data_IF_353234955954
#
_entry.id   IF_353234955954
#
_cell.length_a   1.000
_cell.length_b   1.000
_cell.length_c   1.000
_cell.angle_alpha   90.00
_cell.angle_beta   90.00
_cell.angle_gamma   90.00
#
_symmetry.space_group_name_H-M   'P 1'
#
loop_
_entity.id
_entity.type
_entity.pdbx_description
1 polymer ?
#
# COMPACT_ATOMS: atom_id res chain seq x y z
N UNK A 1 -15.69 21.64 -28.47
CA UNK A 1 -14.52 21.31 -28.19
C UNK A 1 -14.65 21.00 -26.35
N UNK A 2 -15.71 21.70 -25.98
CA UNK A 2 -15.91 21.27 -24.54
C UNK A 2 -16.02 20.07 -23.66
N UNK A 3 -17.47 19.64 -24.37
CA UNK A 3 -17.83 18.07 -24.55
C UNK A 3 -16.64 17.19 -24.33
N UNK A 4 -16.17 17.15 -25.37
CA UNK A 4 -14.75 16.33 -25.45
C UNK A 4 -14.08 15.97 -24.30
N UNK A 5 -13.47 17.28 -23.76
CA UNK A 5 -12.99 17.67 -22.40
C UNK A 5 -13.55 16.54 -21.18
N UNK A 6 -14.67 17.01 -21.16
CA UNK A 6 -15.63 16.34 -19.69
C UNK A 6 -15.38 15.27 -20.28
N UNK A 7 -15.57 14.01 -21.21
CA UNK A 7 -16.06 12.78 -21.29
C UNK A 7 -14.21 12.40 -21.20
N UNK A 8 -12.99 12.61 -21.55
CA UNK A 8 -11.71 12.28 -21.11
C UNK A 8 -11.48 12.64 -19.19
N UNK A 9 -12.16 13.62 -18.95
CA UNK A 9 -11.83 13.75 -17.03
C UNK A 9 -12.85 12.61 -16.55
N UNK A 10 -13.56 12.41 -16.97
CA UNK A 10 -14.68 10.98 -16.21
C UNK A 10 -14.00 9.94 -16.85
N UNK A 11 -13.22 9.72 -17.63
CA UNK A 11 -12.93 8.41 -18.33
C UNK A 11 -11.79 8.17 -17.24
N UNK A 12 -10.65 9.04 -16.83
CA UNK A 12 -10.17 9.36 -16.31
C UNK A 12 -10.17 9.08 -14.95
N UNK A 13 -11.37 9.53 -14.29
CA UNK A 13 -11.91 9.81 -12.71
C UNK A 13 -12.42 8.27 -12.42
N UNK A 14 -12.84 7.25 -13.66
CA UNK A 14 -13.32 5.75 -13.20
C UNK A 14 -11.78 5.02 -13.46
N UNK A 15 -10.73 5.23 -14.00
CA UNK A 15 -9.58 4.66 -13.98
C UNK A 15 -8.74 4.71 -12.67
N UNK A 16 -8.90 6.19 -12.29
CA UNK A 16 -8.09 6.37 -10.77
C UNK A 16 -8.68 5.75 -9.58
N UNK A 17 -10.00 4.87 -9.38
CA UNK A 17 -10.46 4.55 -8.34
C UNK A 17 -10.48 3.09 -8.03
N UNK A 18 -10.30 2.90 -8.92
CA UNK A 18 -9.91 0.69 -8.89
C UNK A 18 -9.03 0.63 -7.79
N UNK A 19 -7.88 1.26 -7.17
CA UNK A 19 -6.86 0.80 -6.46
C UNK A 19 -6.81 1.54 -5.08
N UNK A 20 -7.98 1.47 -3.94
CA UNK A 20 -8.41 1.69 -3.14
C UNK A 20 -7.22 0.15 -2.50
N UNK A 21 -6.13 1.02 -1.76
CA UNK A 21 -5.48 -0.26 -0.75
C UNK A 21 -6.45 -1.02 -0.29
N UNK A 22 -6.83 -2.23 -0.54
CA UNK A 22 -7.00 -3.01 0.65
C UNK A 22 -6.06 -3.69 1.04
N UNK A 23 -6.66 -3.03 2.12
CA UNK A 23 -5.15 -4.59 3.49
C UNK A 23 -5.74 -5.88 2.38
N UNK A 24 -4.61 -6.15 1.67
CA UNK A 24 -4.87 -7.75 1.17
C UNK A 24 -4.89 -8.89 2.58
N UNK A 25 -5.86 -9.37 3.14
CA UNK A 25 -6.22 -9.76 3.75
C UNK A 25 -4.69 -11.03 3.40
N UNK A 26 -3.81 -11.54 4.17
CA UNK A 26 -2.34 -12.08 3.47
C UNK A 26 -3.00 -13.54 2.93
N UNK A 27 -2.78 -13.95 1.65
CA UNK A 27 -3.17 -15.41 1.49
C UNK A 27 -2.66 -16.25 2.32
N UNK A 28 -3.53 -17.21 2.55
CA UNK A 28 -2.66 -18.89 3.18
C UNK A 28 -1.43 -19.28 2.59
N UNK A 29 -1.25 -19.03 1.37
CA UNK A 29 0.29 -19.14 0.61
C UNK A 29 1.26 -18.52 1.37
N UNK A 30 0.50 -17.24 1.51
CA UNK A 30 2.08 -16.12 1.91
C UNK A 30 2.32 -16.45 3.24
N UNK A 31 1.34 -16.32 4.15
CA UNK A 31 1.26 -16.64 5.40
C UNK A 31 1.88 -18.19 5.99
N UNK A 32 1.92 -19.25 5.04
CA UNK A 32 3.36 -20.20 4.87
C UNK A 32 4.43 -20.24 4.75
N UNK A 33 4.37 -19.56 3.38
CA UNK A 33 5.93 -19.30 2.79
C UNK A 33 6.57 -17.99 3.95
N UNK A 34 6.27 -17.09 4.72
CA UNK A 34 6.19 -16.72 5.80
C UNK A 34 6.95 -17.25 7.19
N UNK A 35 5.93 -17.93 7.13
CA UNK A 35 6.05 -18.86 8.77
C UNK A 35 7.08 -19.94 8.51
N UNK A 36 7.47 -20.40 6.84
CA UNK A 36 8.21 -21.15 6.61
C UNK A 36 9.87 -20.49 6.75
N UNK A 37 9.77 -19.24 6.45
CA UNK A 37 11.04 -18.19 6.29
C UNK A 37 11.45 -18.24 7.96
N UNK A 38 10.64 -18.07 8.73
CA UNK A 38 11.06 -17.65 10.62
C UNK A 38 11.49 -19.21 10.82
N UNK A 39 11.14 -20.20 10.02
CA UNK A 39 11.27 -21.54 10.58
C UNK A 39 13.00 -21.93 10.01
N UNK A 40 13.35 -21.41 9.11
CA UNK A 40 14.59 -21.62 8.54
C UNK A 40 15.68 -21.18 9.48
N UNK A 41 15.28 -20.06 10.04
CA UNK A 41 15.88 -19.06 10.76
C UNK A 41 16.43 -19.48 12.26
N UNK A 42 15.23 -20.83 12.38
CA UNK A 42 15.34 -21.42 13.94
C UNK A 42 14.43 -20.06 14.70
N UNK A 43 14.26 -19.67 14.25
CA UNK A 43 12.82 -18.37 14.86
C UNK A 43 11.70 -18.81 15.17
N UNK A 44 11.53 -20.01 16.39
CA UNK A 44 10.37 -20.72 16.45
C UNK A 44 9.01 -20.35 16.89
N UNK A 45 9.11 -19.49 18.06
CA UNK A 45 7.98 -18.76 18.34
C UNK A 45 7.41 -17.55 17.18
N UNK A 46 8.25 -16.86 16.60
CA UNK A 46 7.21 -16.10 15.12
C UNK A 46 6.83 -16.82 14.09
N UNK A 47 7.38 -18.23 13.62
CA UNK A 47 6.76 -19.25 12.96
C UNK A 47 5.68 -19.66 13.53
N UNK A 48 5.64 -20.40 14.74
CA UNK A 48 4.28 -21.03 15.27
C UNK A 48 3.09 -19.69 15.63
N UNK A 49 3.45 -18.29 15.50
CA UNK A 49 2.79 -17.14 15.51
C UNK A 49 1.64 -17.53 13.78
N UNK A 50 2.96 -17.04 12.87
CA UNK A 50 2.66 -17.21 12.12
C UNK A 50 1.97 -18.10 11.02
N UNK A 51 1.90 -19.56 11.77
CA UNK A 51 1.37 -20.71 11.04
C UNK A 51 -0.08 -21.08 11.91
N UNK A 52 -0.39 -20.22 12.68
CA UNK A 52 -1.53 -20.36 13.85
C UNK A 52 -2.86 -19.76 12.64
N UNK A 53 -1.99 -18.51 12.16
CA UNK A 53 -2.49 -17.34 11.38
C UNK A 53 -2.82 -18.03 10.05
N UNK A 54 -1.83 -19.08 9.65
CA UNK A 54 -2.26 -19.89 8.47
C UNK A 54 -2.98 -20.79 7.90
N UNK A 55 -3.07 -21.15 9.70
CA UNK A 55 -4.67 -22.54 9.56
C UNK A 55 -5.67 -21.67 9.76
N UNK A 56 -5.96 -20.48 10.77
CA UNK A 56 -7.37 -19.32 10.78
C UNK A 56 -7.33 -18.92 9.39
N UNK A 57 -6.84 -18.54 8.35
CA UNK A 57 -7.40 -18.36 6.96
C UNK A 57 -7.42 -19.87 6.43
N UNK A 58 -6.93 -21.23 6.62
CA UNK A 58 -7.13 -21.95 5.75
C UNK A 58 -8.33 -22.55 6.22
N UNK A 59 -8.51 -22.20 7.13
CA UNK A 59 -10.48 -22.79 7.96
C UNK A 59 -11.40 -22.16 7.05
N UNK A 60 -10.77 -20.48 7.01
CA UNK A 60 -12.22 -19.95 6.22
C UNK A 60 -12.13 -20.33 4.59
N UNK A 61 -10.57 -20.42 4.42
CA UNK A 61 -11.20 -21.07 2.68
C UNK A 61 -10.98 -22.40 2.38
N UNK A 62 -11.22 -23.24 3.40
CA UNK A 62 -11.32 -24.80 3.25
C UNK A 62 -10.55 -25.27 2.78
N UNK A 63 -9.69 -24.60 2.84
CA UNK A 63 -7.85 -25.52 2.00
C UNK A 63 -7.22 -26.73 2.96
N UNK A 64 -8.03 -27.59 2.86
CA UNK A 64 -7.40 -29.02 3.57
C UNK A 64 -5.87 -29.41 3.34
N UNK A 65 -5.32 -29.07 2.25
CA UNK A 65 -3.78 -29.06 1.87
C UNK A 65 -2.93 -27.92 2.86
N UNK A 66 -3.48 -27.02 2.81
CA UNK A 66 -2.84 -26.12 3.48
C UNK A 66 -3.10 -25.90 4.86
N UNK A 67 -3.91 -26.67 5.32
CA UNK A 67 -4.09 -27.03 6.75
C UNK A 67 -3.82 -28.53 6.79
N UNK A 68 -3.29 -29.07 6.35
CA UNK A 68 -2.01 -30.75 6.39
C UNK A 68 -0.59 -30.16 6.65
N UNK A 69 -0.75 -28.43 5.58
CA UNK A 69 1.31 -28.25 5.62
C UNK A 69 0.97 -27.53 6.96
N UNK A 70 0.41 -26.56 7.48
CA UNK A 70 0.32 -25.72 8.20
C UNK A 70 1.10 -26.37 9.55
N UNK A 71 -0.25 -28.00 9.98
CA UNK A 71 -0.11 -28.87 10.67
C UNK A 71 1.68 -29.64 10.49
N UNK A 72 1.32 -30.18 9.80
CA UNK A 72 2.93 -30.73 9.62
C UNK A 72 4.08 -29.66 9.79
N UNK A 73 4.51 -28.97 9.51
CA UNK A 73 4.99 -28.11 9.36
C UNK A 73 5.34 -27.06 11.21
N UNK A 74 4.49 -27.27 11.67
CA UNK A 74 4.36 -26.64 12.87
C UNK A 74 4.99 -28.47 14.30
N UNK A 75 4.69 -29.64 13.74
CA UNK A 75 4.85 -30.44 14.34
C UNK A 75 6.37 -30.64 14.44
N UNK A 76 6.83 -30.72 12.67
CA UNK A 76 8.19 -30.64 12.76
C UNK A 76 9.13 -29.54 13.68
N UNK A 77 8.64 -28.11 13.80
CA UNK A 77 8.96 -27.40 14.79
C UNK A 77 8.78 -28.00 16.37
N UNK A 78 7.99 -28.37 16.93
CA UNK A 78 7.57 -28.92 17.97
C UNK A 78 8.38 -30.44 18.39
N UNK A 79 9.25 -31.43 16.98
CA UNK A 79 10.29 -32.26 17.08
C UNK A 79 11.45 -31.64 17.82
N UNK A 80 11.50 -30.38 16.94
CA UNK A 80 13.08 -30.12 16.98
C UNK A 80 13.49 -29.32 18.41
N UNK A 81 12.52 -28.77 19.10
CA UNK A 81 12.14 -28.62 20.29
C UNK A 81 11.92 -29.85 21.62
N UNK A 82 12.22 -31.21 20.86
CA UNK A 82 12.10 -32.72 21.31
C UNK A 82 10.88 -32.49 22.61
N UNK A 83 9.79 -31.69 21.82
CA UNK A 83 8.20 -31.91 22.44
C UNK A 83 7.87 -33.10 21.78
N UNK A 84 7.79 -34.19 21.35
CA UNK A 84 7.45 -35.42 20.73
C UNK A 84 5.88 -35.77 20.81
N UNK A 85 5.30 -35.53 21.64
CA UNK A 85 3.60 -35.97 21.47
C UNK A 85 3.21 -34.70 21.13
N UNK A 86 3.55 -33.27 21.42
CA UNK A 86 2.38 -32.57 20.48
C UNK A 86 2.90 -32.62 18.61
N UNK A 87 4.35 -33.22 18.49
CA UNK A 87 4.40 -33.40 17.32
C UNK A 87 3.70 -34.41 16.76
N UNK A 88 4.03 -35.45 17.38
CA UNK A 88 2.42 -36.64 16.87
C UNK A 88 1.09 -36.17 16.89
N UNK A 89 0.60 -35.57 17.70
CA UNK A 89 -0.53 -34.62 17.79
C UNK A 89 -0.82 -33.93 16.75
N UNK A 90 -0.06 -32.95 16.33
CA UNK A 90 -0.09 -32.10 14.92
C UNK A 90 -0.09 -33.11 13.70
N UNK A 91 0.60 -33.99 13.74
CA UNK A 91 1.30 -34.80 12.93
C UNK A 91 -0.02 -35.46 12.17
N UNK A 92 -0.62 -36.42 13.35
CA UNK A 92 -1.86 -37.20 13.00
C UNK A 92 -3.01 -35.83 12.30
N UNK A 93 -3.34 -34.93 13.33
CA UNK A 93 -4.18 -33.64 12.23
C UNK A 93 -3.81 -33.64 11.51
N UNK A 94 -2.74 -33.03 10.78
CA UNK A 94 -2.39 -33.26 9.52
C UNK A 94 -2.50 -34.22 8.62
N UNK A 95 -2.54 -35.15 9.07
CA UNK A 95 -2.57 -36.84 7.91
C UNK A 95 -4.31 -36.42 8.07
N UNK A 96 -4.99 -36.03 9.17
CA UNK A 96 -6.99 -36.27 8.81
C UNK A 96 -7.36 -35.63 7.58
N UNK A 97 -6.47 -34.40 7.47
CA UNK A 97 -6.94 -32.76 6.41
C UNK A 97 -6.63 -33.70 4.91
N UNK A 98 -5.98 -35.05 4.40
CA UNK A 98 -5.49 -35.55 3.14
C UNK A 98 -6.58 -36.26 3.14
N UNK A 99 -7.51 -36.01 2.43
CA UNK A 99 -8.10 -36.49 1.62
C UNK A 99 -7.93 -36.94 0.41
N UNK A 100 -7.32 -36.59 -0.42
CA UNK A 100 -7.11 -36.48 -1.62
C UNK A 100 -5.69 -37.75 -2.26
N UNK A 101 -5.60 -38.98 -3.19
CA UNK A 101 -4.84 -39.34 -3.68
C UNK A 101 -3.82 -38.27 -4.41
N UNK A 102 -4.09 -36.86 -4.98
CA UNK A 102 -3.14 -35.99 -5.14
C UNK A 102 -2.17 -35.47 -4.64
N UNK A 103 -2.42 -35.59 -3.08
CA UNK A 103 -1.27 -35.49 -2.12
C UNK A 103 -1.01 -36.56 -1.44
N UNK A 104 -0.76 -37.71 -2.12
CA UNK A 104 0.26 -38.69 -1.55
C UNK A 104 1.48 -38.52 -1.25
N UNK A 105 2.50 -37.37 -1.37
CA UNK A 105 3.57 -37.27 -1.73
C UNK A 105 3.65 -36.33 -0.38
N UNK A 106 2.52 -35.28 0.28
CA UNK A 106 2.44 -35.00 0.93
C UNK A 106 2.04 -36.22 2.50
N UNK A 107 1.31 -37.33 1.92
CA UNK A 107 1.21 -38.19 2.99
C UNK A 107 2.22 -38.89 3.46
N UNK A 108 3.44 -39.44 2.29
CA UNK A 108 4.62 -39.89 2.26
C UNK A 108 5.53 -39.12 3.35
N UNK A 109 5.23 -38.19 3.31
CA UNK A 109 6.44 -37.27 4.15
C UNK A 109 5.81 -37.14 5.72
N UNK A 110 4.52 -37.15 5.75
CA UNK A 110 3.86 -37.06 7.08
C UNK A 110 3.86 -38.38 7.88
N UNK A 111 4.05 -39.32 7.30
CA UNK A 111 4.36 -40.83 7.35
C UNK A 111 5.74 -41.08 7.97
N UNK A 112 6.74 -40.41 6.97
CA UNK A 112 7.80 -40.37 7.37
C UNK A 112 8.57 -39.87 8.56
N UNK A 113 8.02 -38.43 9.16
CA UNK A 113 7.77 -37.65 9.92
C UNK A 113 7.83 -38.11 10.81
N UNK A 114 6.24 -38.87 11.38
CA UNK A 114 5.97 -39.67 12.51
C UNK A 114 6.61 -40.66 12.74
N UNK A 115 7.26 -41.72 11.79
CA UNK A 115 8.09 -42.69 11.87
C UNK A 115 9.46 -41.91 12.77
N UNK A 116 9.83 -40.86 12.02
CA UNK A 116 11.30 -40.16 12.98
C UNK A 116 10.77 -40.16 14.96
N UNK A 117 9.38 -39.19 14.73
CA UNK A 117 9.31 -38.85 16.25
C UNK A 117 8.95 -40.59 17.19
N UNK A 118 8.86 -41.13 15.96
CA UNK A 118 8.84 -42.74 17.28
C UNK A 118 10.03 -43.45 17.30
N UNK A 119 10.85 -43.25 16.28
CA UNK A 119 11.79 -43.70 16.67
C UNK A 119 13.14 -42.60 17.73
N UNK A 120 13.00 -41.17 17.71
CA UNK A 120 13.24 -40.42 18.50
C UNK A 120 12.61 -41.00 19.85
N UNK A 121 11.91 -41.36 20.29
CA UNK A 121 10.93 -41.75 21.12
C UNK A 121 11.52 -43.40 21.54
N UNK A 122 12.26 -44.19 20.62
CA UNK A 122 12.92 -45.65 21.35
C UNK A 122 11.47 -46.63 20.71
N UNK A 123 10.62 -46.35 20.31
CA UNK A 123 9.87 -47.18 19.64
C UNK A 123 9.71 -47.48 18.03
N UNK A 124 11.44 -48.87 17.89
CA UNK A 124 11.41 -49.19 17.05
C UNK A 124 10.36 -49.56 15.68
N UNK A 125 9.83 -50.36 16.24
CA UNK A 125 8.30 -51.32 16.05
C UNK A 125 7.75 -50.43 14.89
N UNK A 126 7.16 -49.20 15.63
CA UNK A 126 5.94 -48.37 15.27
C UNK A 126 6.99 -47.36 14.12
N UNK A 127 8.12 -47.06 14.59
CA UNK A 127 9.07 -46.07 13.51
C UNK A 127 9.24 -47.00 11.96
N UNK A 128 9.46 -48.40 12.34
CA UNK A 128 9.54 -49.13 11.54
C UNK A 128 7.97 -49.27 10.41
N UNK A 129 7.31 -49.55 11.05
CA UNK A 129 5.66 -49.74 10.22
C UNK A 129 5.41 -48.00 9.46
N UNK A 130 6.10 -46.84 10.11
CA UNK A 130 5.26 -46.01 9.35
C UNK A 130 6.82 -45.48 8.28
N UNK A 131 8.08 -46.09 8.57
CA UNK A 131 8.78 -45.60 7.48
C UNK A 131 8.77 -46.93 6.40
N UNK A 132 7.86 -48.10 6.58
CA UNK A 132 7.10 -49.11 5.63
C UNK A 132 6.13 -48.04 4.96
N UNK A 133 5.27 -47.51 5.32
CA UNK A 133 3.92 -46.96 4.43
C UNK A 133 5.03 -45.60 3.90
N UNK A 134 6.00 -44.83 4.40
CA UNK A 134 6.33 -43.58 3.79
C UNK A 134 7.60 -44.13 2.76
N UNK A 135 7.95 -45.65 2.44
CA UNK A 135 9.03 -46.24 1.03
C UNK A 135 10.24 -46.04 1.74
N UNK A 136 10.75 -45.49 3.05
CA UNK A 136 11.74 -45.05 4.00
C UNK A 136 12.77 -46.06 3.93
N UNK A 137 13.23 -46.90 2.77
CA UNK A 137 13.60 -48.19 2.67
C UNK A 137 15.21 -48.48 3.68
N UNK A 138 15.99 -46.72 3.30
CA UNK A 138 17.37 -46.59 4.75
C UNK A 138 16.78 -46.66 5.73
N UNK A 139 16.01 -46.15 5.97
CA UNK A 139 15.35 -46.00 7.96
C UNK A 139 15.26 -46.43 8.25
N UNK A 140 14.34 -47.98 7.34
CA UNK A 140 13.98 -49.41 7.85
C UNK A 140 15.31 -50.07 8.15
N UNK A 141 16.18 -50.04 7.18
CA UNK A 141 17.58 -50.85 6.73
C UNK A 141 18.12 -50.18 8.34
N UNK A 142 18.42 -48.82 8.55
CA UNK A 142 18.88 -48.95 9.93
C UNK A 142 18.11 -48.89 11.06
N UNK A 143 17.10 -49.71 11.56
CA UNK A 143 16.61 -50.38 12.55
C UNK A 143 16.75 -51.63 12.48
N UNK A 144 16.61 -52.29 11.47
CA UNK A 144 17.27 -53.76 11.41
C UNK A 144 18.76 -53.75 11.87
N UNK A 145 19.76 -53.61 11.44
CA UNK A 145 21.01 -52.97 11.84
C UNK A 145 21.11 -52.79 13.51
N UNK A 146 20.27 -51.89 13.75
CA UNK A 146 20.36 -51.75 15.08
C UNK A 146 19.61 -52.79 16.22
N UNK A 147 18.59 -53.95 15.72
CA UNK A 147 18.40 -54.73 15.89
C UNK A 147 18.69 -56.44 15.88
N UNK A 148 20.12 -56.03 15.04
CA UNK A 148 21.55 -57.21 14.20
C UNK A 148 20.58 -57.72 13.24
N UNK A 149 19.30 -57.99 12.68
CA UNK A 149 19.06 -58.37 11.67
C UNK A 149 19.66 -57.59 10.46
N UNK A 150 20.97 -58.00 10.09
CA UNK A 150 22.07 -57.41 8.81
C UNK A 150 21.93 -57.73 7.72
N UNK A 151 21.32 -59.53 7.56
CA UNK A 151 20.97 -59.89 6.23
C UNK A 151 19.79 -59.43 5.86
N UNK A 152 18.50 -58.93 6.62
CA UNK A 152 17.23 -58.75 6.05
C UNK A 152 17.48 -57.37 5.94
N UNK A 153 18.36 -56.39 6.41
CA UNK A 153 18.43 -55.13 5.70
C UNK A 153 19.31 -55.11 4.61
N UNK A 154 20.65 -55.79 4.32
CA UNK A 154 21.24 -56.02 3.34
C UNK A 154 19.98 -56.27 2.19
N UNK A 155 19.20 -57.17 2.65
CA UNK A 155 17.96 -58.14 1.26
C UNK A 155 17.27 -56.80 1.04
N UNK A 156 16.64 -55.95 1.64
CA UNK A 156 15.57 -54.62 2.06
C UNK A 156 16.18 -53.70 0.96
N UNK A 157 17.63 -52.87 1.20
CA UNK A 157 18.21 -52.16 0.72
C UNK A 157 18.73 -52.93 -1.10
N UNK A 158 19.14 -54.06 -1.35
CA UNK A 158 19.34 -54.53 -2.52
C UNK A 158 18.25 -54.63 -3.57
N UNK A 159 17.12 -55.11 -2.63
CA UNK A 159 15.47 -54.90 -3.75
C UNK A 159 15.18 -53.31 -3.81
N UNK A 160 15.56 -52.74 -2.89
CA UNK A 160 15.37 -51.12 -3.35
C UNK A 160 16.05 -50.43 -4.71
N UNK A 161 17.57 -50.91 -4.72
CA UNK A 161 18.66 -50.60 -6.01
C UNK A 161 18.04 -50.99 -6.90
N UNK A 162 17.71 -52.47 -7.26
CA UNK A 162 17.37 -52.77 -8.61
C UNK A 162 16.44 -51.63 -9.22
N UNK A 163 15.48 -51.00 -8.35
CA UNK A 163 14.24 -50.75 -9.00
C UNK A 163 15.40 -48.93 -9.81
N UNK A 164 13.95 -48.41 -10.61
CA UNK A 164 15.07 -47.42 -11.49
C UNK A 164 14.21 -46.15 -10.31
N UNK A 165 15.32 -45.74 -9.52
CA UNK A 165 15.56 -44.83 -8.84
C UNK A 165 16.36 -43.77 -9.59
N UNK A 166 15.93 -42.35 -8.97
CA UNK A 166 17.02 -40.99 -9.53
C UNK A 166 18.71 -41.58 -8.81
N UNK A 167 19.80 -41.25 -9.69
CA UNK A 167 20.89 -41.19 -9.56
C UNK A 167 21.20 -40.61 -8.25
N UNK A 168 20.65 -39.75 -7.38
CA UNK A 168 20.92 -39.22 -6.37
C UNK A 168 20.72 -40.32 -5.02
N UNK A 169 19.07 -40.46 -4.86
CA UNK A 169 18.86 -41.26 -4.19
C UNK A 169 19.54 -42.95 -4.07
N UNK A 170 19.91 -43.70 -5.26
CA UNK A 170 20.61 -44.45 -5.42
C UNK A 170 21.93 -44.63 -5.14
N UNK A 171 22.94 -43.54 -4.91
CA UNK A 171 24.28 -43.13 -4.53
C UNK A 171 23.75 -43.49 -2.99
N UNK A 172 22.59 -42.95 -1.95
CA UNK A 172 22.62 -43.25 -0.42
C UNK A 172 22.10 -44.55 -0.27
N UNK A 173 21.85 -44.98 -1.26
CA UNK A 173 21.10 -46.73 -0.85
C UNK A 173 22.73 -47.58 -1.15
N UNK A 174 23.56 -47.04 -2.10
CA UNK A 174 24.72 -47.87 -1.92
C UNK A 174 25.25 -47.31 -0.72
N UNK A 175 25.89 -46.57 -0.02
CA UNK A 175 26.22 -45.95 0.73
C UNK A 175 25.75 -46.52 1.97
N UNK A 176 24.36 -46.71 2.30
CA UNK A 176 23.70 -47.70 3.21
C UNK A 176 24.24 -49.29 3.01
N UNK A 177 24.36 -49.50 2.27
CA UNK A 177 25.01 -50.89 1.62
C UNK A 177 26.22 -51.34 1.99
N UNK A 178 26.99 -50.01 1.63
CA UNK A 178 28.38 -50.00 1.88
C UNK A 178 28.89 -50.49 2.94
N UNK A 179 28.25 -49.16 4.20
CA UNK A 179 27.78 -49.35 5.44
C UNK A 179 27.71 -50.55 6.35
N UNK A 180 26.90 -51.17 5.83
CA UNK A 180 26.52 -52.65 6.43
C UNK A 180 27.38 -53.53 5.54
N UNK A 181 27.80 -53.26 4.75
CA UNK A 181 28.65 -54.77 4.31
C UNK A 181 30.26 -54.32 5.13
N UNK A 182 30.69 -53.31 5.36
CA UNK A 182 31.84 -52.96 6.31
C UNK A 182 31.97 -53.60 7.56
N UNK A 183 30.22 -53.43 8.11
CA UNK A 183 30.31 -53.53 9.27
C UNK A 183 30.58 -55.18 9.42
N UNK A 184 29.86 -55.73 8.51
CA UNK A 184 29.85 -57.32 8.54
C UNK A 184 31.28 -58.00 7.78
N UNK A 185 32.29 -56.87 7.78
CA UNK A 185 33.53 -57.59 7.00
C UNK A 185 33.86 -58.01 5.72
N UNK A 186 32.79 -57.29 4.90
CA UNK A 186 32.48 -57.98 3.55
C UNK A 186 33.06 -56.63 2.61
N UNK A 187 34.14 -56.37 2.90
CA UNK A 187 35.10 -55.16 1.94
C UNK A 187 35.49 -54.78 0.64
N UNK A 188 35.23 -55.78 -0.69
CA UNK A 188 35.47 -55.91 -1.46
C UNK A 188 33.96 -55.84 -2.08
N UNK A 189 33.16 -56.11 -1.46
CA UNK A 189 31.20 -55.72 -1.71
C UNK A 189 31.31 -54.02 -1.47
N UNK A 190 31.77 -53.84 -0.73
CA UNK A 190 31.34 -52.72 -0.18
C UNK A 190 31.98 -51.81 -1.12
N UNK A 191 33.02 -51.89 -1.31
CA UNK A 191 34.17 -51.30 -2.52
C UNK A 191 33.64 -51.42 -3.62
N UNK A 192 32.87 -51.99 -4.03
CA UNK A 192 32.16 -52.41 -5.54
C UNK A 192 30.96 -51.64 -5.28
N UNK A 193 29.93 -51.39 -4.26
CA UNK A 193 29.14 -50.71 -4.27
C UNK A 193 29.38 -49.21 -4.61
N UNK A 194 30.45 -48.44 -3.54
CA UNK A 194 30.85 -47.50 -3.25
C UNK A 194 31.46 -47.02 -5.00
N UNK A 195 31.98 -47.76 -5.87
CA UNK A 195 32.46 -47.53 -7.14
C UNK A 195 31.35 -46.52 -7.79
N UNK A 196 30.19 -47.21 -7.67
CA UNK A 196 28.58 -46.50 -8.05
C UNK A 196 28.10 -45.04 -7.91
N UNK A 197 29.33 -44.71 -6.58
CA UNK A 197 28.83 -43.66 -6.12
C UNK A 197 29.62 -42.41 -6.76
N UNK A 198 29.21 -40.96 -7.09
CA UNK A 198 29.82 -40.05 -7.39
C UNK A 198 31.08 -39.79 -6.31
N UNK A 199 31.67 -38.88 -7.29
CA UNK A 199 33.03 -38.63 -6.14
C UNK A 199 32.96 -37.61 -5.44
N UNK A 200 32.00 -37.09 -6.26
CA UNK A 200 30.94 -35.40 -5.44
C UNK A 200 30.52 -35.42 -3.99
N UNK A 201 30.10 -37.05 -3.74
CA UNK A 201 29.26 -37.18 -2.36
C UNK A 201 30.42 -37.00 -1.26
N UNK A 202 29.93 -36.54 -0.47
CA UNK A 202 31.10 -36.25 1.03
C UNK A 202 31.47 -37.68 1.34
N UNK A 203 30.13 -38.70 1.77
CA UNK A 203 30.11 -39.90 2.63
C UNK A 203 30.88 -40.90 2.05
N UNK A 204 31.40 -40.18 0.37
CA UNK A 204 32.05 -41.77 -0.56
C UNK A 204 33.35 -41.87 0.87
N UNK A 205 34.09 -40.32 0.68
CA UNK A 205 35.56 -40.61 1.04
C UNK A 205 35.32 -41.20 2.79
N UNK A 206 34.18 -40.86 3.78
CA UNK A 206 33.90 -41.62 4.74
C UNK A 206 34.04 -42.97 4.95
N UNK A 207 33.25 -43.78 3.76
CA UNK A 207 33.22 -44.97 3.88
C UNK A 207 34.47 -45.90 3.25
N UNK A 208 35.16 -45.03 2.01
CA UNK A 208 36.29 -45.51 1.93
C UNK A 208 38.00 -45.43 3.02
N UNK A 209 37.39 -44.27 3.73
CA UNK A 209 38.50 -44.29 4.97
C UNK A 209 38.55 -45.56 5.82
N UNK A 210 36.68 -45.93 5.93
CA UNK A 210 36.72 -47.15 7.06
C UNK A 210 37.41 -48.53 6.33
N UNK A 211 37.16 -48.42 5.20
CA UNK A 211 37.37 -49.60 4.51
C UNK A 211 39.00 -49.65 4.17
N UNK A 212 39.69 -48.91 4.44
CA UNK A 212 41.75 -48.60 4.59
C UNK A 212 41.49 -49.03 6.07
N UNK A 213 41.07 -48.76 7.37
CA UNK A 213 41.40 -48.70 8.33
C UNK A 213 41.53 -50.16 8.98
N UNK A 214 39.93 -50.84 8.41
CA UNK A 214 39.73 -52.05 8.26
C UNK A 214 40.55 -53.20 7.69
N UNK A 215 41.49 -52.88 6.23
CA UNK A 215 42.29 -53.47 5.79
C UNK A 215 43.64 -53.09 6.36
N UNK A 216 43.77 -52.40 7.88
CA UNK A 216 45.24 -51.57 8.28
C UNK A 216 46.25 -50.86 7.65
N UNK A 217 45.52 -50.75 6.63
CA UNK A 217 46.13 -49.19 5.86
C UNK A 217 45.88 -47.41 6.35
N UNK A 218 46.96 -47.30 7.40
CA UNK A 218 46.98 -46.38 8.30
C UNK A 218 47.02 -45.00 7.14
N UNK A 219 47.74 -45.28 6.04
CA UNK A 219 48.12 -43.82 5.18
C UNK A 219 46.97 -43.52 3.96
N UNK A 220 46.21 -44.60 3.38
CA UNK A 220 45.21 -44.28 2.71
C UNK A 220 44.01 -44.09 3.37
N UNK A 221 43.83 -44.93 4.63
CA UNK A 221 42.69 -44.09 5.83
C UNK A 221 43.03 -42.75 6.09
N UNK A 222 43.79 -41.90 6.39
CA UNK A 222 44.34 -40.64 6.32
C UNK A 222 44.38 -40.04 5.14
N UNK A 223 44.35 -40.11 4.04
CA UNK A 223 44.36 -39.61 3.05
C UNK A 223 42.76 -39.33 2.70
N UNK A 224 42.17 -40.51 2.48
CA UNK A 224 40.27 -40.81 2.69
C UNK A 224 39.61 -39.88 3.88
N UNK A 225 40.35 -39.73 4.91
CA UNK A 225 40.15 -38.80 6.14
C UNK A 225 39.75 -37.38 5.74
N UNK A 226 41.54 -36.85 5.29
CA UNK A 226 41.40 -35.21 4.91
C UNK A 226 40.93 -34.87 3.36
N UNK A 227 40.36 -35.82 3.00
CA UNK A 227 39.75 -35.88 1.51
C UNK A 227 38.40 -35.45 2.06
N UNK A 228 37.79 -36.35 2.91
CA UNK A 228 36.44 -36.14 3.33
C UNK A 228 35.65 -34.55 3.98
N UNK A 229 37.17 -34.26 5.34
CA UNK A 229 37.10 -33.46 5.89
C UNK A 229 37.45 -31.99 5.06
N UNK A 230 37.79 -32.38 3.65
CA UNK A 230 37.86 -30.87 2.75
C UNK A 230 36.40 -30.81 2.04
N UNK A 231 35.92 -32.15 1.93
CA UNK A 231 34.58 -32.01 1.75
C UNK A 231 33.51 -31.31 1.94
N UNK A 232 33.74 -31.98 3.33
CA UNK A 232 32.88 -31.10 4.14
C UNK A 232 33.17 -29.46 4.82
N UNK A 233 33.89 -29.12 4.75
CA UNK A 233 34.98 -27.37 4.68
C UNK A 233 33.79 -27.52 3.99
N UNK A 234 34.06 -27.54 2.19
CA UNK A 234 33.65 -26.55 0.73
C UNK A 234 32.08 -26.57 1.22
N UNK A 235 31.55 -27.73 1.25
CA UNK A 235 30.05 -27.82 2.12
C UNK A 235 29.64 -27.08 2.70
N UNK A 236 30.14 -26.43 3.49
CA UNK A 236 30.12 -25.71 5.05
C UNK A 236 30.18 -24.37 4.68
N UNK A 237 31.32 -24.32 4.04
CA UNK A 237 31.31 -22.69 3.36
C UNK A 237 30.60 -22.34 2.64
N UNK A 238 29.90 -23.18 0.94
CA UNK A 238 29.08 -23.13 0.57
C UNK A 238 27.72 -22.79 1.18
N UNK A 239 27.17 -23.67 1.89
CA UNK A 239 25.69 -23.63 3.08
C UNK A 239 25.76 -22.27 3.23
N UNK A 240 26.92 -21.98 4.07
CA UNK A 240 27.51 -20.01 4.89
C UNK A 240 26.95 -19.02 4.01
N UNK A 241 27.37 -19.13 2.54
CA UNK A 241 27.68 -18.41 1.59
C UNK A 241 25.90 -18.45 0.72
N UNK A 242 25.39 -19.59 1.00
CA UNK A 242 23.78 -19.29 0.34
C UNK A 242 23.27 -18.55 1.60
N UNK A 243 23.37 -18.80 3.05
CA UNK A 243 22.44 -18.60 3.75
C UNK A 243 23.19 -17.06 4.17
N UNK A 244 24.26 -16.27 4.33
CA UNK A 244 24.22 -14.84 3.37
C UNK A 244 24.02 -14.17 2.57
N UNK A 245 23.61 -14.97 1.46
CA UNK A 245 23.02 -14.56 0.13
C UNK A 245 21.76 -14.33 0.37
N UNK A 246 20.74 -15.39 0.88
CA UNK A 246 19.22 -15.23 1.12
C UNK A 246 19.21 -13.94 2.33
N UNK A 247 19.93 -14.04 3.66
CA UNK A 247 19.60 -13.03 4.42
C UNK A 247 20.06 -11.67 3.67
N UNK A 248 20.92 -11.35 2.80
CA UNK A 248 21.31 -10.21 1.87
C UNK A 248 20.04 -9.88 1.18
N UNK A 249 19.64 -10.49 0.04
CA UNK A 249 18.53 -10.48 -0.27
C UNK A 249 17.41 -10.13 0.46
N UNK A 250 16.60 -10.81 1.62
CA UNK A 250 15.73 -9.96 2.03
C UNK A 250 15.63 -8.76 2.83
N UNK A 251 17.29 -8.25 3.51
CA UNK A 251 17.08 -7.01 3.99
C UNK A 251 16.75 -6.52 2.79
N UNK A 252 17.75 -6.76 1.68
CA UNK A 252 17.43 -5.45 0.25
C UNK A 252 16.15 -5.54 0.09
N UNK A 253 15.19 -6.68 -0.20
CA UNK A 253 14.02 -6.37 -0.50
C UNK A 253 13.11 -5.57 0.62
N UNK A 254 13.48 -5.75 1.85
CA UNK A 254 13.00 -4.63 3.00
C UNK A 254 13.13 -3.01 2.84
N UNK A 255 14.20 -3.48 2.47
CA UNK A 255 14.79 -2.17 2.11
C UNK A 255 14.05 -1.61 0.59
N UNK A 256 13.67 -1.98 0.12
CA UNK A 256 12.97 -2.00 -1.49
C UNK A 256 11.57 -1.48 -1.46
N UNK A 257 10.79 -2.50 -0.06
CA UNK A 257 9.54 -2.10 0.33
C UNK A 257 9.22 -1.03 1.18
N UNK A 258 10.04 -0.56 1.79
CA UNK A 258 10.64 0.61 3.26
C UNK A 258 10.80 1.94 1.74
N UNK A 259 10.87 1.84 0.40
CA UNK A 259 11.56 2.41 -0.31
C UNK A 259 10.01 2.66 -0.84
N UNK A 260 9.21 2.25 -1.32
CA UNK A 260 8.10 1.87 -2.10
C UNK A 260 7.10 2.05 -1.23
N UNK A 261 6.88 1.74 0.32
CA UNK A 261 5.98 2.38 0.66
C UNK A 261 6.24 3.50 0.95
N UNK A 262 7.21 4.74 1.36
CA UNK A 262 7.84 5.94 1.36
C UNK A 262 7.65 6.81 0.36
N UNK A 263 7.93 6.27 -0.93
CA UNK A 263 7.81 6.87 -2.02
C UNK A 263 5.87 6.84 -2.32
N UNK A 264 5.05 6.10 -2.06
CA UNK A 264 3.61 6.11 -2.21
C UNK A 264 3.46 7.13 -1.18
N UNK A 265 3.83 7.25 0.25
CA UNK A 265 3.45 8.40 0.97
C UNK A 265 3.99 9.32 0.61
N UNK A 266 4.76 9.57 -0.35
CA UNK A 266 5.08 11.01 -0.71
C UNK A 266 4.28 11.24 -1.94
N UNK A 267 4.11 10.55 -2.63
CA UNK A 267 3.09 10.46 -3.79
C UNK A 267 1.60 11.28 -3.31
N UNK A 268 1.18 10.36 -2.28
CA UNK A 268 0.07 10.79 -1.86
C UNK A 268 0.03 11.87 -1.08
N UNK A 269 0.76 12.37 -0.56
CA UNK A 269 1.28 14.18 0.25
C UNK A 269 1.06 15.04 -0.89
N UNK A 270 1.93 14.96 -1.90
CA UNK A 270 2.02 15.75 -3.61
C UNK A 270 0.61 15.86 -3.99
N UNK A 271 -0.35 15.03 -4.18
CA UNK A 271 -1.65 15.11 -4.69
C UNK A 271 -2.47 15.62 -3.76
N UNK A 272 -2.43 15.70 -2.50
CA UNK A 272 -3.62 16.31 -1.23
C UNK A 272 -2.88 18.17 -1.50
N UNK A 273 -1.75 18.07 -1.68
CA UNK A 273 -1.15 19.92 -1.58
C UNK A 273 -1.72 20.16 -2.80
N UNK A 274 -1.46 19.71 -4.60
CA UNK A 274 -2.16 20.18 -5.49
C UNK A 274 -3.50 19.87 -5.62
N UNK A 275 -4.51 18.95 -5.27
CA UNK A 275 -5.91 19.29 -4.94
C UNK A 275 -6.21 20.38 -4.45
N UNK A 276 -5.80 20.65 -3.15
CA UNK A 276 -5.77 21.61 -2.10
C UNK A 276 -5.30 23.31 -2.76
N UNK A 277 -4.28 23.49 -3.75
CA UNK A 277 -4.05 24.15 -4.42
C UNK A 277 -5.12 24.53 -5.56
N UNK A 278 -5.60 23.75 -5.98
CA UNK A 278 -6.59 23.93 -7.22
C UNK A 278 -7.75 24.19 -6.79
N UNK A 279 -8.49 23.39 -6.05
CA UNK A 279 -9.94 24.32 -4.96
C UNK A 279 -9.39 26.06 -4.45
N UNK A 280 -8.24 26.46 -4.35
CA UNK A 280 -7.68 27.93 -4.05
C UNK A 280 -8.08 28.69 -5.40
N UNK A 281 -7.24 28.08 -6.18
CA UNK A 281 -7.17 28.69 -7.52
C UNK A 281 -8.59 28.95 -8.03
N UNK A 282 -9.07 27.99 -8.11
CA UNK A 282 -10.70 27.51 -8.83
C UNK A 282 -11.82 28.59 -7.87
N UNK A 283 -11.58 28.96 -6.61
CA UNK A 283 -12.46 29.69 -5.27
C UNK A 283 -11.80 31.23 -6.15
N UNK A 284 -10.52 31.59 -6.18
CA UNK A 284 -10.39 32.74 -7.07
C UNK A 284 -10.59 33.33 -8.22
N UNK A 285 -10.50 32.22 -9.28
CA UNK A 285 -11.03 32.40 -10.71
C UNK A 285 -12.81 32.91 -10.65
N UNK A 286 -13.67 31.62 -10.11
CA UNK A 286 -14.80 31.91 -9.93
C UNK A 286 -15.13 33.32 -8.84
N UNK A 287 -14.57 34.01 -8.27
CA UNK A 287 -14.91 34.98 -7.52
C UNK A 287 -14.54 36.25 -8.38
N UNK A 288 -13.61 36.27 -9.04
CA UNK A 288 -13.03 37.25 -10.26
C UNK A 288 -14.13 37.20 -11.28
N UNK A 289 -14.59 36.09 -11.76
CA UNK A 289 -15.70 35.70 -13.05
C UNK A 289 -16.38 36.66 -12.24
N UNK A 290 -17.20 36.50 -11.21
CA UNK A 290 -18.51 37.23 -10.51
C UNK A 290 -18.13 38.71 -10.56
N UNK A 291 -17.43 39.15 -10.32
CA UNK A 291 -17.10 40.49 -9.96
C UNK A 291 -17.10 40.72 -11.75
N UNK A 292 -16.20 40.61 -12.90
CA UNK A 292 -16.57 41.02 -14.03
C UNK A 292 -17.91 41.08 -14.68
N UNK A 293 -18.77 39.98 -14.10
CA UNK A 293 -19.92 39.98 -14.55
C UNK A 293 -20.63 41.17 -14.45
N UNK A 294 -20.72 41.19 -12.64
CA UNK A 294 -21.73 42.50 -12.24
C UNK A 294 -20.93 43.78 -12.43
N UNK A 295 -19.89 43.99 -13.41
CA UNK A 295 -19.43 44.85 -13.43
C UNK A 295 -19.60 45.14 -15.00
N UNK A 296 -19.62 43.93 -16.35
CA UNK A 296 -20.16 44.33 -16.96
C UNK A 296 -21.81 44.82 -17.08
N UNK A 297 -22.46 44.57 -16.15
CA UNK A 297 -24.10 44.56 -16.20
C UNK A 297 -24.33 45.69 -16.02
N UNK A 298 -23.26 46.52 -14.78
CA UNK A 298 -23.65 47.75 -14.42
C UNK A 298 -23.58 49.02 -15.94
N UNK A 299 -22.19 48.84 -16.23
CA UNK A 299 -21.86 49.52 -17.02
C UNK A 299 -22.76 49.23 -18.09
N UNK A 300 -23.24 48.57 -18.85
CA UNK A 300 -24.34 48.36 -19.55
C UNK A 300 -25.75 49.22 -19.51
N UNK A 301 -26.29 48.99 -17.61
CA UNK A 301 -27.17 49.56 -17.19
C UNK A 301 -26.95 51.42 -17.43
N UNK A 302 -25.73 51.51 -17.00
CA UNK A 302 -25.32 53.24 -16.98
C UNK A 302 -25.40 53.87 -18.39
N UNK A 303 -25.03 52.99 -20.07
CA UNK A 303 -25.13 53.15 -20.74
C UNK A 303 -26.14 53.46 -21.09
N UNK A 304 -27.46 52.70 -20.70
CA UNK A 304 -29.11 52.82 -21.08
C UNK A 304 -29.42 53.82 -20.59
N UNK A 305 -28.98 54.53 -19.35
CA UNK A 305 -29.11 54.93 -18.23
C UNK A 305 -29.38 57.13 -18.73
N UNK A 306 -27.89 56.88 -19.31
CA UNK A 306 -27.44 58.23 -20.18
C UNK A 306 -28.16 58.29 -21.56
N UNK A 307 -28.67 57.29 -21.86
CA UNK A 307 -28.74 57.84 -23.14
C UNK A 307 -30.79 58.04 -22.92
N UNK A 308 -31.17 57.87 -21.46
CA UNK A 308 -32.45 57.75 -21.59
C UNK A 308 -33.05 59.48 -21.94
N UNK A 309 -33.94 59.62 -22.16
CA UNK A 309 -34.91 61.13 -21.73
C UNK A 309 -35.12 61.75 -20.95
N UNK A 310 -34.71 61.28 -19.67
CA UNK A 310 -34.97 61.71 -18.12
C UNK A 310 -33.18 62.25 -17.81
N UNK A 311 -32.52 61.40 -18.37
CA UNK A 311 -31.12 62.09 -17.75
C UNK A 311 -30.86 63.21 -19.04
N UNK A 312 -31.26 63.16 -20.22
CA UNK A 312 -30.68 64.57 -20.84
C UNK A 312 -31.76 65.69 -20.46
N UNK A 313 -32.55 65.42 -20.16
CA UNK A 313 -33.45 66.60 -19.78
C UNK A 313 -32.77 67.31 -18.29
N UNK A 314 -32.88 66.23 -17.39
CA UNK A 314 -31.95 66.99 -16.36
C UNK A 314 -30.18 67.56 -16.47
N UNK A 315 -30.01 67.61 -18.31
CA UNK A 315 -28.67 67.81 -18.58
C UNK A 315 -28.72 68.74 -18.86
N UNK A 316 -29.78 69.46 -19.78
CA UNK A 316 -30.09 70.32 -20.65
C UNK A 316 -29.56 71.98 -19.31
N UNK A 317 -29.13 72.76 -20.20
CA UNK A 317 -28.95 74.20 -19.70
C UNK A 317 -30.07 75.23 -19.91
N UNK A 318 -30.98 74.81 -20.24
CA UNK A 318 -32.20 75.98 -20.19
C UNK A 318 -32.70 75.90 -18.81
N UNK A 319 -33.46 77.27 -18.61
CA UNK A 319 -34.80 77.96 -17.45
C UNK A 319 -35.72 76.43 -17.71
N UNK A 320 -35.76 75.56 -17.12
CA UNK A 320 -36.43 74.78 -17.13
C UNK A 320 -36.57 73.77 -15.36
N UNK A 321 -37.84 74.30 -14.50
CA UNK A 321 -37.82 73.98 -13.39
C UNK A 321 -38.10 72.21 -13.47
N UNK A 322 -38.07 71.43 -12.92
CA UNK A 322 -38.40 70.07 -12.64
C UNK A 322 -39.39 69.70 -11.70
N UNK A 323 -40.42 69.00 -12.05
CA UNK A 323 -41.93 69.17 -11.26
C UNK A 323 -41.67 67.81 -10.45
N UNK A 324 -42.52 67.66 -8.86
CA UNK A 324 -42.24 66.71 -8.20
C UNK A 324 -42.33 64.71 -9.18
N UNK A 325 -43.45 65.20 -10.04
CA UNK A 325 -42.90 63.71 -10.75
C UNK A 325 -41.92 64.01 -11.83
N UNK A 326 -40.94 64.36 -12.17
CA UNK A 326 -39.67 64.59 -12.91
C UNK A 326 -38.73 64.27 -11.95
N UNK A 327 -38.91 64.15 -10.79
CA UNK A 327 -38.15 64.16 -9.69
C UNK A 327 -38.23 62.59 -9.32
N UNK A 328 -39.59 61.92 -9.40
CA UNK A 328 -39.76 60.45 -9.03
C UNK A 328 -39.26 59.78 -9.98
N UNK A 329 -39.63 60.05 -11.39
CA UNK A 329 -39.06 59.17 -12.74
C UNK A 329 -37.44 59.18 -12.60
N UNK A 330 -36.97 60.71 -12.38
CA UNK A 330 -35.37 60.31 -12.08
C UNK A 330 -34.67 59.47 -11.33
N UNK A 331 -35.94 59.31 -10.00
CA UNK A 331 -35.43 58.18 -8.92
C UNK A 331 -35.70 56.79 -9.25
N UNK A 332 -36.73 56.62 -9.92
CA UNK A 332 -36.76 55.21 -10.24
C UNK A 332 -36.03 55.04 -11.27
N UNK A 333 -35.68 55.43 -12.13
CA UNK A 333 -34.10 55.34 -13.37
C UNK A 333 -33.01 55.02 -12.77
N UNK A 334 -32.55 56.08 -11.58
CA UNK A 334 -31.52 55.80 -11.18
C UNK A 334 -31.15 54.69 -10.17
N UNK A 335 -32.25 54.53 -9.45
CA UNK A 335 -32.41 52.73 -8.23
C UNK A 335 -32.59 51.83 -9.57
N UNK A 336 -33.15 51.48 -10.70
CA UNK A 336 -33.00 50.70 -12.09
C UNK A 336 -31.52 50.16 -12.28
N UNK A 337 -30.51 51.71 -12.32
CA UNK A 337 -29.26 51.54 -12.87
C UNK A 337 -28.15 51.67 -11.66
N UNK A 338 -28.46 52.10 -10.52
CA UNK A 338 -27.24 51.95 -9.43
C UNK A 338 -28.83 50.98 -8.36
N UNK A 339 -28.32 49.41 -8.34
CA UNK A 339 -29.73 48.45 -7.22
C UNK A 339 -28.54 49.33 -6.31
N UNK A 340 -29.13 49.51 -4.35
CA UNK A 340 -28.85 49.43 -3.48
C UNK A 340 -28.39 50.70 -3.46
N UNK A 341 -28.13 52.03 -4.22
CA UNK A 341 -27.58 52.97 -3.77
C UNK A 341 -28.51 54.01 -2.90
N UNK A 342 -29.90 53.94 -3.07
CA UNK A 342 -30.68 54.41 -2.55
C UNK A 342 -30.37 53.60 -0.92
N UNK A 343 -30.82 52.21 -1.05
CA UNK A 343 -30.78 51.99 0.52
C UNK A 343 -29.38 51.79 1.32
N UNK A 344 -28.29 51.79 0.59
CA UNK A 344 -26.73 52.07 1.16
C UNK A 344 -26.73 53.49 1.92
N UNK A 345 -27.54 54.27 0.62
CA UNK A 345 -27.39 56.13 1.59
C UNK A 345 -28.17 56.44 2.46
N UNK A 346 -29.56 55.89 2.33
CA UNK A 346 -30.17 55.57 3.66
C UNK A 346 -29.79 54.96 4.39
N UNK A 347 -28.90 53.53 4.69
CA UNK A 347 -28.63 53.33 6.16
C UNK A 347 -27.02 54.45 6.65
N UNK A 348 -26.65 54.70 5.26
CA UNK A 348 -25.33 55.30 6.31
C UNK A 348 -26.10 56.88 6.62
N UNK A 349 -27.01 57.20 6.25
CA UNK A 349 -27.43 58.35 6.83
C UNK A 349 -28.96 58.96 7.03
N UNK A 350 -29.66 58.07 8.12
CA UNK A 350 -31.13 58.06 8.16
C UNK A 350 -31.97 59.45 8.15
N UNK A 351 -31.06 60.21 8.70
CA UNK A 351 -32.08 61.43 8.65
C UNK A 351 -31.56 62.76 7.39
N UNK A 352 -31.78 62.09 6.19
CA UNK A 352 -31.55 62.60 4.91
C UNK A 352 -32.92 63.60 4.33
N UNK A 353 -32.47 64.82 4.49
CA UNK A 353 -33.81 65.71 3.68
C UNK A 353 -33.96 65.51 2.72
N UNK A 354 -35.07 65.66 2.00
CA UNK A 354 -35.28 66.02 0.39
C UNK A 354 -34.58 66.22 -0.28
N UNK A 355 -33.83 67.66 -0.10
CA UNK A 355 -33.11 68.36 -0.51
C UNK A 355 -31.80 67.80 -0.66
N UNK A 356 -31.56 67.36 0.21
CA UNK A 356 -30.48 66.35 0.37
C UNK A 356 -29.99 65.20 -0.50
N UNK A 357 -31.31 64.62 -0.28
CA UNK A 357 -31.65 63.59 -1.46
C UNK A 357 -31.48 63.98 -2.73
N UNK A 358 -31.90 64.65 -3.02
CA UNK A 358 -32.20 64.95 -5.11
C UNK A 358 -30.65 65.82 -5.45
N UNK A 359 -29.88 66.54 -4.12
CA UNK A 359 -28.70 66.92 -4.48
C UNK A 359 -27.54 65.24 -4.28
N UNK A 360 -27.56 64.25 -4.13
CA UNK A 360 -27.13 63.21 -3.86
C UNK A 360 -27.48 62.72 -5.14
N UNK A 361 -29.20 62.58 -5.74
CA UNK A 361 -28.86 62.04 -7.17
C UNK A 361 -28.16 62.79 -7.81
N UNK A 362 -28.01 64.19 -7.77
CA UNK A 362 -27.61 64.94 -8.71
C UNK A 362 -25.97 64.63 -9.03
N UNK A 363 -25.39 64.78 -7.97
CA UNK A 363 -24.19 63.91 -7.82
C UNK A 363 -23.75 63.17 -8.38
N UNK A 364 -24.68 61.70 -8.38
CA UNK A 364 -24.54 60.81 -8.89
C UNK A 364 -24.67 60.86 -10.13
N UNK A 365 -25.35 61.26 -11.10
CA UNK A 365 -24.98 61.63 -12.52
C UNK A 365 -24.32 62.53 -13.34
N UNK A 366 -23.30 63.30 -11.69
CA UNK A 366 -22.36 63.70 -12.68
C UNK A 366 -22.93 65.27 -12.94
N UNK A 367 -24.21 65.92 -12.63
CA UNK A 367 -24.72 67.15 -13.00
C UNK A 367 -23.69 68.30 -11.89
N UNK A 368 -23.08 69.17 -13.28
CA UNK A 368 -22.50 70.25 -12.53
C UNK A 368 -22.94 70.97 -11.80
N UNK A 369 -22.41 71.77 -10.71
CA UNK A 369 -22.59 72.11 -9.93
C UNK A 369 -23.35 74.13 -9.75
N UNK A 370 -23.07 74.11 -10.97
CA UNK A 370 -23.77 75.19 -11.60
C UNK A 370 -25.17 75.06 -12.06
N UNK A 371 -25.59 73.73 -12.86
CA UNK A 371 -26.94 73.33 -13.01
C UNK A 371 -27.68 73.06 -11.89
N UNK A 372 -26.77 72.13 -11.15
CA UNK A 372 -27.72 71.51 -10.00
C UNK A 372 -28.17 72.87 -8.93
N UNK A 373 -27.43 73.92 -9.03
CA UNK A 373 -27.53 75.30 -8.22
C UNK A 373 -29.34 75.71 -8.74
N UNK A 374 -29.42 75.59 -9.99
CA UNK A 374 -30.87 75.68 -10.57
C UNK A 374 -31.61 74.79 -10.68
N UNK A 375 -31.77 74.07 -10.74
CA UNK A 375 -32.23 72.82 -10.82
C UNK A 375 -32.87 72.60 -9.07
N UNK A 376 -32.11 72.90 -8.20
CA UNK A 376 -32.73 73.05 -6.68
C UNK A 376 -33.07 74.23 -6.61
N UNK A 377 -33.43 75.33 -7.01
CA UNK A 377 -33.64 76.65 -6.70
C UNK A 377 -32.38 77.38 -5.71
N UNK A 378 -31.39 77.36 -5.57
CA UNK A 378 -30.41 77.88 -4.81
C UNK A 378 -29.18 78.34 -5.72
N UNK A 379 -28.47 78.91 -4.66
CA UNK A 379 -27.10 79.91 -5.02
C UNK A 379 -25.74 78.58 -5.39
N UNK A 380 -25.42 78.88 -6.12
CA UNK A 380 -23.64 78.34 -6.23
C UNK A 380 -22.95 77.95 -4.66
N UNK A 381 -23.13 79.23 -4.21
CA UNK A 381 -22.03 78.95 -2.45
C UNK A 381 -23.33 78.25 -2.01
N UNK A 382 -24.64 78.24 -1.73
CA UNK A 382 -25.53 77.03 -1.16
C UNK A 382 -25.09 75.55 -1.21
N UNK A 383 -24.62 75.45 -2.51
CA UNK A 383 -24.60 74.01 -3.24
C UNK A 383 -23.14 73.33 -2.54
N UNK A 384 -21.96 74.18 -2.59
CA UNK A 384 -21.06 74.03 -2.09
C UNK A 384 -21.11 73.86 -0.64
N UNK A 385 -21.62 74.48 -0.15
CA UNK A 385 -21.60 74.26 1.59
C UNK A 385 -22.65 73.56 1.61
N UNK A 386 -23.69 72.59 0.65
CA UNK A 386 -24.30 71.46 1.16
C UNK A 386 -23.26 70.49 0.59
N UNK A 387 -22.62 70.33 0.07
CA UNK A 387 -21.74 69.20 -0.39
C UNK A 387 -20.93 69.01 0.58
N UNK A 388 -20.23 69.90 1.44
CA UNK A 388 -19.67 70.03 2.68
C UNK A 388 -20.15 69.34 3.56
N UNK A 389 -21.55 70.24 4.28
CA UNK A 389 -21.92 69.60 5.06
C UNK A 389 -22.48 67.89 4.94
N UNK A 390 -23.11 67.66 3.66
CA UNK A 390 -23.58 66.24 3.05
C UNK A 390 -22.07 65.04 3.87
N UNK A 391 -20.81 66.05 3.17
CA UNK A 391 -19.82 65.04 3.16
C UNK A 391 -19.17 64.54 4.99
N UNK A 392 -19.52 65.67 6.04
CA UNK A 392 -19.33 65.64 7.27
C UNK A 392 -20.27 64.93 7.79
N UNK A 393 -21.51 65.04 7.11
CA UNK A 393 -22.49 64.13 8.20
C UNK A 393 -22.33 62.22 7.75
N UNK A 394 -21.98 61.96 6.46
CA UNK A 394 -21.59 60.86 5.97
C UNK A 394 -20.03 60.09 6.53
N UNK A 395 -19.05 61.34 6.42
CA UNK A 395 -17.96 60.72 7.47
C UNK A 395 -17.22 61.01 8.75
N UNK A 396 -18.57 62.02 9.16
CA UNK A 396 -17.99 63.06 10.36
C UNK A 396 -16.72 63.70 10.64
N UNK A 397 -16.36 64.08 9.61
CA UNK A 397 -15.00 64.69 8.87
C UNK A 397 -15.22 65.91 8.41
N UNK A 398 -14.66 67.21 8.36
CA UNK A 398 -14.72 68.02 7.47
C UNK A 398 -13.87 67.93 5.98
N UNK A 399 -14.22 67.53 5.45
CA UNK A 399 -14.06 68.01 3.73
C UNK A 399 -13.95 68.55 2.85
N UNK A 400 -13.99 68.69 1.67
CA UNK A 400 -13.87 69.80 0.48
C UNK A 400 -15.16 68.94 -0.70
N UNK A 401 -16.04 70.31 -1.12
CA UNK A 401 -17.96 69.78 -2.30
C UNK A 401 -16.69 68.45 -2.83
N UNK A 402 -15.46 68.26 -3.73
CA UNK A 402 -15.28 67.17 -4.64
C UNK A 402 -14.97 66.01 -3.45
N UNK A 403 -14.40 66.22 -2.35
CA UNK A 403 -14.73 64.85 -1.48
C UNK A 403 -15.94 64.09 -1.30
N UNK A 404 -16.86 64.99 -1.20
CA UNK A 404 -18.39 64.78 -1.77
C UNK A 404 -18.68 63.93 -2.84
N UNK A 405 -18.40 64.91 -3.47
CA UNK A 405 -18.71 63.71 -5.32
C UNK A 405 -18.32 62.68 -5.20
N UNK A 406 -16.98 62.25 -5.09
CA UNK A 406 -15.99 61.16 -5.28
C UNK A 406 -16.47 60.09 -4.11
N UNK A 407 -16.97 60.18 -3.17
CA UNK A 407 -17.44 59.41 -2.14
C UNK A 407 -19.10 59.18 -2.58
N UNK A 408 -20.07 60.38 -3.27
CA UNK A 408 -21.41 59.42 -3.24
C UNK A 408 -21.30 58.85 -5.23
N UNK A 409 -20.10 59.11 -5.67
CA UNK A 409 -20.17 58.18 -7.23
C UNK A 409 -19.19 56.95 -6.92
N UNK A 410 -18.97 56.90 -5.52
CA UNK A 410 -18.76 55.08 -5.19
C UNK A 410 -19.85 54.44 -4.47
N UNK A 411 -20.82 55.63 -3.88
CA UNK A 411 -22.42 54.67 -3.48
C UNK A 411 -23.07 54.22 -4.34
#
# INVERSE_FOLDING_TARGET
MIHKIGILILICLFTTCSSSGQNEIPTTGELLRQAAFYRERLQFLPALETYRQAIGQAEKEKDSVALSIAYLETGKIYRKQSLKQKALENENVALSYILNPASDSLRLELYREIGDVYSLSGQADSAFYYYEKAGCRIKQAKILQQNGSYKEAETLLKEESGQTIPRKEKAEIYLALADLQIALGKLDEAEKNLSEVPSSHPHLYAALSRIAQSRGDSLQADFYHKSYLHHLSVLRQEKEQNQITRLLRTSEQKEWEKRLSNTQKTQKGQIYVWFTLLVSCSTGIWGYFRYRQKKTVISLSEADFCSSEIYLRFHKKEEWKPSPKDWEELLQALNRTYPEFRERLKKEVPKLSEQEWRMCCLIKMGIPPSTAAMLLCCTNQAISMRRVRLYQKITGEKGTPELCDSLIHDF
#
